data_IF_112185535414
#
_entry.id   IF_112185535414
#
_cell.length_a   1.000
_cell.length_b   1.000
_cell.length_c   1.000
_cell.angle_alpha   90.00
_cell.angle_beta   90.00
_cell.angle_gamma   90.00
#
_symmetry.space_group_name_H-M   'P 1'
#
loop_
_entity.id
_entity.type
_entity.pdbx_description
1 polymer ?
#
# COMPACT_ATOMS: atom_id res chain seq x y z
N UNK A 1 -35.68 22.34 8.76
CA UNK A 1 -34.45 21.94 9.67
C UNK A 1 -34.71 20.64 9.91
N UNK A 2 -33.64 19.47 9.07
CA UNK A 2 -32.92 18.56 9.69
C UNK A 2 -32.54 17.76 10.69
N UNK A 3 -33.16 17.10 11.48
CA UNK A 3 -32.55 17.13 12.38
C UNK A 3 -31.84 16.09 12.26
N UNK A 4 -29.99 16.22 13.69
CA UNK A 4 -29.34 15.67 13.86
C UNK A 4 -29.28 14.43 13.69
N UNK A 5 -30.59 13.88 14.26
CA UNK A 5 -31.30 12.88 15.13
C UNK A 5 -31.61 11.34 13.83
N UNK A 6 -31.47 11.59 12.48
CA UNK A 6 -31.51 11.17 11.39
C UNK A 6 -30.38 10.82 10.63
N UNK A 7 -29.74 11.09 10.52
CA UNK A 7 -28.02 10.73 10.76
C UNK A 7 -27.90 9.18 10.84
N UNK A 8 -27.65 7.96 9.97
CA UNK A 8 -27.29 7.13 10.08
C UNK A 8 -25.62 6.86 10.47
N UNK A 9 -25.46 6.26 11.32
CA UNK A 9 -24.05 6.33 12.22
C UNK A 9 -23.40 5.52 10.90
N UNK A 10 -22.03 6.20 10.73
CA UNK A 10 -21.26 6.43 9.55
C UNK A 10 -20.98 4.95 10.22
N UNK A 11 -20.56 3.44 9.83
CA UNK A 11 -20.12 2.21 9.45
C UNK A 11 -18.86 2.39 8.91
N UNK A 12 -17.66 2.16 9.16
CA UNK A 12 -16.50 1.99 8.68
C UNK A 12 -16.91 0.28 7.08
N UNK A 13 -16.27 1.11 5.90
CA UNK A 13 -17.04 -0.13 4.82
C UNK A 13 -16.58 -1.41 4.97
N UNK A 14 -15.18 -1.26 5.70
CA UNK A 14 -14.09 -2.68 5.83
C UNK A 14 -13.52 -2.91 7.84
N UNK A 15 -13.82 -4.29 7.59
CA UNK A 15 -13.88 -4.12 9.51
C UNK A 15 -11.83 -4.13 9.82
N UNK A 16 -11.82 -3.71 11.07
CA UNK A 16 -10.82 -2.92 11.68
C UNK A 16 -9.50 -4.40 11.48
N UNK A 17 -10.14 -5.21 11.73
CA UNK A 17 -8.96 -6.74 11.66
C UNK A 17 -8.27 -7.07 10.66
N UNK A 18 -8.78 -6.45 9.19
CA UNK A 18 -8.13 -6.72 7.97
C UNK A 18 -7.28 -5.89 7.53
N UNK A 19 -7.05 -4.52 7.94
CA UNK A 19 -6.14 -3.85 7.80
C UNK A 19 -4.83 -4.19 7.98
N UNK A 20 -4.15 -4.69 8.82
CA UNK A 20 -2.77 -5.62 9.11
C UNK A 20 -2.36 -6.45 7.79
N UNK A 21 -3.85 -7.42 8.04
CA UNK A 21 -3.88 -8.31 6.63
C UNK A 21 -3.37 -8.09 5.58
N UNK A 22 -4.05 -6.51 4.93
CA UNK A 22 -3.99 -5.95 3.42
C UNK A 22 -2.69 -5.46 3.65
N UNK A 23 -1.84 -4.72 4.81
CA UNK A 23 -0.69 -4.07 4.61
C UNK A 23 0.46 -5.00 4.33
N UNK A 24 0.32 -6.18 5.01
CA UNK A 24 1.07 -7.41 4.97
C UNK A 24 1.45 -8.12 3.79
N UNK A 25 -0.09 -8.14 2.80
CA UNK A 25 0.28 -8.59 1.58
C UNK A 25 0.67 -7.55 0.68
N UNK A 26 0.39 -6.44 0.49
CA UNK A 26 1.09 -5.30 -0.69
C UNK A 26 2.25 -4.95 0.15
N UNK A 27 2.76 -4.75 1.31
CA UNK A 27 4.01 -4.51 1.41
C UNK A 27 5.18 -5.86 1.21
N UNK A 28 4.38 -7.32 1.30
CA UNK A 28 5.74 -8.31 0.84
C UNK A 28 5.62 -8.15 -0.65
N UNK A 29 4.35 -8.13 -1.41
CA UNK A 29 4.83 -7.53 -3.04
C UNK A 29 5.29 -6.59 -3.52
N UNK A 30 5.44 -5.35 -2.43
CA UNK A 30 6.14 -4.53 -3.00
C UNK A 30 7.66 -4.43 -2.68
N UNK A 31 7.71 -4.92 -1.51
CA UNK A 31 9.55 -5.35 -1.51
C UNK A 31 9.79 -6.46 -2.15
N UNK A 32 9.26 -7.54 -2.85
CA UNK A 32 9.65 -8.35 -3.79
C UNK A 32 10.03 -7.72 -4.91
N UNK A 33 9.04 -6.88 -5.78
CA UNK A 33 9.40 -6.09 -7.05
C UNK A 33 10.75 -5.01 -7.18
N UNK A 34 10.68 -4.31 -6.00
CA UNK A 34 11.85 -4.09 -5.61
C UNK A 34 13.72 -4.63 -5.63
N UNK A 35 13.16 -6.06 -5.00
CA UNK A 35 14.27 -7.05 -5.12
C UNK A 35 14.73 -7.62 -6.46
N UNK A 36 13.72 -7.65 -7.09
CA UNK A 36 13.27 -8.16 -8.46
C UNK A 36 14.46 -7.10 -9.75
N UNK A 37 13.86 -6.01 -9.38
CA UNK A 37 14.83 -4.67 -9.91
C UNK A 37 16.59 -5.02 -9.60
N UNK A 38 16.66 -5.02 -8.40
CA UNK A 38 18.12 -5.54 -7.91
C UNK A 38 18.92 -6.04 -8.93
N UNK A 39 17.98 -7.66 -8.84
CA UNK A 39 18.93 -8.68 -9.31
C UNK A 39 18.93 -8.42 -10.62
N UNK A 40 17.71 -8.01 -11.74
CA UNK A 40 17.73 -7.57 -13.21
C UNK A 40 18.91 -6.35 -13.39
N UNK A 41 18.91 -5.52 -12.49
CA UNK A 41 20.20 -4.76 -12.65
C UNK A 41 21.75 -5.28 -12.73
N UNK A 42 22.00 -6.11 -11.28
CA UNK A 42 23.38 -6.74 -11.05
C UNK A 42 23.27 -8.25 -12.19
N UNK A 43 22.93 -8.62 -12.85
CA UNK A 43 22.81 -9.76 -13.69
C UNK A 43 22.39 -9.15 -15.28
N UNK A 44 21.87 -8.08 -15.77
CA UNK A 44 21.73 -7.94 -17.11
C UNK A 44 23.31 -7.73 -17.62
N UNK A 45 23.94 -7.95 -18.65
CA UNK A 45 24.99 -7.39 -19.44
C UNK A 45 24.61 -6.52 -20.42
N UNK A 46 25.93 -5.66 -21.20
CA UNK A 46 25.76 -4.26 -21.21
C UNK A 46 24.77 -4.37 -22.66
N UNK A 47 24.56 -5.58 -23.37
CA UNK A 47 23.53 -5.27 -24.65
C UNK A 47 22.06 -5.86 -24.87
N UNK A 48 21.23 -6.13 -23.75
CA UNK A 48 20.20 -6.38 -23.63
C UNK A 48 19.25 -5.44 -22.40
N UNK A 49 19.98 -4.32 -22.04
CA UNK A 49 19.33 -3.58 -20.65
C UNK A 49 17.63 -2.29 -21.41
N UNK A 50 16.58 -2.80 -20.86
CA UNK A 50 15.11 -2.89 -21.40
C UNK A 50 15.00 -1.44 -20.06
N UNK A 51 15.45 -0.97 -20.03
CA UNK A 51 15.53 0.30 -19.08
C UNK A 51 13.89 0.73 -18.88
N UNK A 52 12.96 0.86 -19.70
CA UNK A 52 11.05 1.04 -19.85
C UNK A 52 10.57 -0.12 -19.25
N UNK A 53 11.07 -1.25 -19.45
CA UNK A 53 10.49 -2.57 -18.42
C UNK A 53 10.75 -2.46 -16.79
N UNK A 54 12.26 -1.57 -16.56
CA UNK A 54 12.50 -1.58 -15.01
C UNK A 54 12.07 -0.59 -14.99
N UNK A 55 12.01 0.99 -15.33
CA UNK A 55 10.70 1.84 -14.84
C UNK A 55 9.35 1.64 -14.59
N UNK A 56 8.36 0.56 -15.61
CA UNK A 56 7.24 0.42 -15.18
C UNK A 56 7.16 -0.38 -14.03
N UNK A 57 8.00 -1.51 -13.54
CA UNK A 57 8.03 -2.04 -12.60
C UNK A 57 8.26 -1.13 -11.46
N UNK A 58 8.96 -0.45 -11.06
CA UNK A 58 9.57 0.73 -10.42
C UNK A 58 8.21 1.94 -10.14
N UNK A 59 7.57 2.18 -11.11
CA UNK A 59 6.25 2.69 -11.04
C UNK A 59 5.17 1.72 -10.41
N UNK A 60 4.98 0.70 -10.44
CA UNK A 60 4.22 0.25 -9.96
C UNK A 60 4.51 -0.58 -8.79
N UNK A 61 5.52 -0.57 -8.38
CA UNK A 61 5.97 -0.51 -6.92
C UNK A 61 5.65 0.34 -5.91
N UNK A 62 6.07 1.64 -6.54
CA UNK A 62 5.94 3.12 -6.07
C UNK A 62 4.56 3.37 -5.39
N UNK A 63 3.82 2.88 -6.46
CA UNK A 63 2.13 3.46 -6.16
C UNK A 63 1.63 2.55 -5.07
N UNK A 64 2.11 1.34 -5.18
CA UNK A 64 1.64 0.31 -4.12
C UNK A 64 2.33 0.48 -2.82
N UNK A 65 3.44 0.85 -2.91
CA UNK A 65 4.43 1.53 -1.65
C UNK A 65 3.84 2.71 -0.95
N UNK A 66 2.83 3.54 -1.80
CA UNK A 66 2.05 4.85 -1.20
C UNK A 66 1.04 4.04 -0.92
N UNK A 67 0.22 3.69 -1.42
CA UNK A 67 -1.00 3.31 -0.74
C UNK A 67 -0.73 2.43 0.66
N UNK A 68 0.11 1.71 0.79
CA UNK A 68 0.51 1.39 1.97
C UNK A 68 0.55 1.77 2.82
N UNK A 69 1.89 3.20 2.91
CA UNK A 69 1.93 4.11 3.72
C UNK A 69 1.06 4.68 3.85
N UNK A 70 -0.40 5.09 2.83
CA UNK A 70 -1.51 5.87 3.43
C UNK A 70 -2.27 5.29 4.54
N UNK A 71 -2.77 4.11 3.92
CA UNK A 71 -3.18 2.82 5.03
C UNK A 71 -2.83 2.91 6.33
N UNK A 72 -1.37 2.66 6.49
CA UNK A 72 -0.59 2.38 7.66
C UNK A 72 -0.71 4.13 8.62
N UNK A 73 -0.63 5.11 7.58
CA UNK A 73 -0.16 6.30 8.66
C UNK A 73 -1.79 7.16 8.70
N UNK A 74 -2.64 6.48 8.22
CA UNK A 74 -3.96 7.10 9.32
C UNK A 74 -4.99 5.78 9.48
N UNK A 75 -4.32 4.88 9.72
CA UNK A 75 -5.05 3.54 10.60
C UNK A 75 -4.32 3.60 11.77
N UNK A 76 -3.01 3.82 12.18
CA UNK A 76 -2.77 3.52 13.20
C UNK A 76 -3.04 4.84 14.07
N UNK A 77 -2.95 6.01 14.18
CA UNK A 77 -3.42 6.91 14.50
C UNK A 77 -5.10 6.97 15.25
N UNK A 78 -5.98 6.38 14.07
CA UNK A 78 -7.43 6.39 14.04
C UNK A 78 -7.32 5.25 14.91
N UNK A 79 -7.20 4.22 15.05
CA UNK A 79 -7.52 2.49 16.12
C UNK A 79 -6.78 2.69 17.54
N UNK A 80 -5.48 3.53 16.91
CA UNK A 80 -5.23 3.88 18.54
C UNK A 80 -5.83 4.87 20.05
N UNK A 81 -6.83 5.47 18.94
CA UNK A 81 -7.14 6.88 19.38
C UNK A 81 -8.56 6.52 19.90
N UNK A 82 -8.78 5.55 19.29
CA UNK A 82 -10.65 4.73 18.89
C UNK A 82 -10.61 3.59 20.24
N UNK A 83 -9.31 3.17 20.83
CA UNK A 83 -9.15 2.13 22.09
C UNK A 83 -9.07 2.56 23.03
N UNK A 84 -8.80 4.32 23.26
CA UNK A 84 -8.15 4.53 24.69
C UNK A 84 -9.84 5.59 24.90
#
# INVERSE_FOLDING_TARGET
>A
MVGLESMSRYVSPVNPAIYPHLTLVLMSIGVLFTAWFFVYEVTSTKLTRDFFKECLIALVASIMARMNRYIRCFCIPVYTVSLK
#
